data_IF_021709383724
#
_entry.id   IF_021709383724
#
_cell.length_a   1.000
_cell.length_b   1.000
_cell.length_c   1.000
_cell.angle_alpha   90.00
_cell.angle_beta   90.00
_cell.angle_gamma   90.00
#
_symmetry.space_group_name_H-M   'P 1'
#
loop_
_entity.id
_entity.type
_entity.pdbx_description
1 polymer ?
#
# COMPACT_ATOMS: atom_id res chain seq x y z
N UNK A 1 0.75 1.93 -25.46
CA UNK A 1 0.90 1.22 -25.52
C UNK A 1 1.61 0.36 -24.87
N UNK A 2 1.90 -0.01 -24.66
CA UNK A 2 2.32 -0.60 -24.31
C UNK A 2 3.12 -1.45 -24.46
N UNK A 3 3.75 -1.28 -24.71
CA UNK A 3 5.29 -2.45 -24.14
C UNK A 3 5.72 -2.06 -23.52
N UNK A 4 5.42 -1.25 -22.31
CA UNK A 4 5.63 -1.98 -20.96
C UNK A 4 5.36 -3.20 -20.95
N UNK A 5 4.27 -3.72 -21.46
CA UNK A 5 3.98 -5.38 -21.52
C UNK A 5 4.74 -6.44 -21.77
N UNK A 6 5.71 -5.87 -22.33
CA UNK A 6 6.79 -6.90 -23.08
C UNK A 6 8.18 -6.72 -22.04
N UNK A 7 7.93 -6.87 -20.94
CA UNK A 7 9.00 -6.55 -19.77
C UNK A 7 9.03 -7.80 -19.17
N UNK A 8 10.35 -8.74 -19.26
CA UNK A 8 10.39 -9.76 -19.13
C UNK A 8 9.93 -9.70 -16.84
N UNK A 9 9.32 -10.39 -16.36
CA UNK A 9 9.37 -10.51 -15.23
C UNK A 9 10.44 -10.82 -14.22
N UNK A 10 11.02 -11.62 -14.49
CA UNK A 10 12.51 -12.40 -14.54
C UNK A 10 13.53 -10.83 -14.18
N UNK A 11 13.62 -9.86 -15.32
CA UNK A 11 14.18 -8.83 -14.80
C UNK A 11 13.90 -7.82 -13.71
N UNK A 12 12.32 -7.88 -13.44
CA UNK A 12 11.59 -7.17 -12.15
C UNK A 12 12.52 -6.84 -11.55
N UNK A 13 12.55 -5.54 -10.42
CA UNK A 13 13.21 -5.46 -8.85
C UNK A 13 12.40 -4.74 -8.56
N UNK A 14 12.68 -4.60 -7.71
CA UNK A 14 11.92 -3.52 -6.43
C UNK A 14 13.13 -2.68 -5.97
N UNK A 15 12.77 -1.28 -5.39
CA UNK A 15 13.70 -0.11 -4.73
C UNK A 15 13.94 0.05 -4.04
N UNK A 16 14.70 -0.62 -3.25
CA UNK A 16 14.75 -1.34 -1.92
C UNK A 16 14.72 -0.37 -0.95
N UNK A 17 15.59 1.11 -1.29
CA UNK A 17 15.54 2.27 -0.12
C UNK A 17 14.61 2.98 -0.59
N UNK A 18 13.65 2.96 -1.64
CA UNK A 18 11.99 3.66 -1.39
C UNK A 18 11.40 2.14 -0.44
N UNK A 19 11.36 1.09 -1.02
CA UNK A 19 10.70 0.49 0.51
C UNK A 19 10.68 0.21 1.60
N UNK A 20 11.97 0.52 1.85
CA UNK A 20 12.60 0.54 3.48
C UNK A 20 12.44 1.97 4.13
N UNK A 21 12.40 3.03 3.09
CA UNK A 21 11.69 4.44 3.60
C UNK A 21 10.30 4.26 3.74
N UNK A 22 9.74 3.92 3.20
CA UNK A 22 8.26 3.91 3.30
C UNK A 22 8.28 3.33 4.96
N UNK A 23 8.57 1.60 5.29
CA UNK A 23 8.64 1.04 6.03
C UNK A 23 9.05 2.08 7.23
N UNK A 24 9.77 2.84 7.17
CA UNK A 24 10.30 3.64 8.31
C UNK A 24 9.71 4.96 8.37
N UNK A 25 8.77 5.53 7.61
CA UNK A 25 7.93 6.60 7.78
C UNK A 25 6.65 6.18 7.95
N UNK A 26 5.80 4.74 7.81
CA UNK A 26 4.85 3.90 8.72
C UNK A 26 5.35 4.09 10.39
N UNK A 27 6.19 3.60 10.43
CA UNK A 27 7.22 3.02 11.80
C UNK A 27 7.23 4.36 12.64
N UNK A 28 7.20 5.53 11.73
CA UNK A 28 6.93 7.01 12.65
C UNK A 28 5.90 7.05 13.63
N UNK A 29 4.59 6.64 12.91
CA UNK A 29 3.26 7.07 13.67
C UNK A 29 3.09 5.92 14.68
N UNK A 30 2.52 6.19 15.64
CA UNK A 30 2.68 5.64 17.04
C UNK A 30 3.58 4.70 17.54
N UNK A 31 5.35 5.22 17.23
CA UNK A 31 6.15 4.96 17.82
C UNK A 31 6.75 4.62 18.92
N UNK A 32 6.80 3.70 19.80
CA UNK A 32 6.69 3.85 21.31
C UNK A 32 8.72 3.74 21.14
N UNK A 33 9.26 4.02 22.52
CA UNK A 33 10.34 4.25 23.16
C UNK A 33 11.28 3.08 22.54
N UNK A 34 11.03 2.00 22.96
CA UNK A 34 11.59 0.75 22.27
C UNK A 34 11.76 0.60 21.18
N UNK A 35 11.37 1.34 19.94
CA UNK A 35 11.35 0.45 18.45
C UNK A 35 10.01 -0.34 17.82
N UNK A 36 9.07 -0.18 18.56
CA UNK A 36 7.84 -0.95 18.22
C UNK A 36 6.84 0.33 17.97
N UNK A 37 5.68 -0.04 17.10
CA UNK A 37 4.63 1.15 17.24
C UNK A 37 3.40 0.24 18.15
N UNK A 38 2.78 1.55 18.45
CA UNK A 38 0.93 1.21 18.98
C UNK A 38 0.05 1.73 18.18
N UNK A 39 -0.78 1.80 17.52
CA UNK A 39 -1.98 2.30 16.93
C UNK A 39 -2.78 1.48 17.04
N UNK A 40 -3.57 1.91 18.10
CA UNK A 40 -5.04 0.95 18.74
C UNK A 40 -5.80 1.08 17.76
N UNK A 41 -6.74 0.34 17.15
CA UNK A 41 -7.73 0.77 16.46
C UNK A 41 -8.79 1.08 16.68
N UNK A 42 -9.68 2.15 15.82
CA UNK A 42 -10.23 3.15 15.86
C UNK A 42 -9.95 4.66 16.68
N UNK A 43 -8.27 4.93 17.00
CA UNK A 43 -7.63 5.86 17.44
C UNK A 43 -6.79 6.96 16.24
N UNK A 44 -6.79 8.16 17.01
CA UNK A 44 -5.67 9.27 15.98
C UNK A 44 -4.96 8.31 15.59
N UNK A 45 -3.99 7.70 16.18
CA UNK A 45 -2.88 7.30 15.62
C UNK A 45 -2.90 5.69 14.29
N UNK A 46 -4.43 5.27 14.54
CA UNK A 46 -4.64 4.43 13.86
C UNK A 46 -4.72 5.04 12.21
N UNK A 47 -5.98 6.42 12.59
CA UNK A 47 -5.99 6.69 11.83
C UNK A 47 -5.37 7.20 10.27
N UNK A 48 -4.20 7.77 11.00
CA UNK A 48 -3.32 8.36 10.86
C UNK A 48 -2.17 7.62 9.81
N UNK A 49 -1.72 5.95 10.18
CA UNK A 49 -1.47 4.77 9.89
C UNK A 49 -2.03 4.49 8.64
N UNK A 50 -3.45 4.61 8.64
CA UNK A 50 -4.67 4.20 7.52
C UNK A 50 -4.29 5.24 6.35
N UNK A 51 -4.31 6.50 6.77
CA UNK A 51 -4.24 7.39 5.56
C UNK A 51 -2.71 7.88 5.14
N UNK A 52 -1.99 7.80 5.59
CA UNK A 52 -0.58 7.38 4.93
C UNK A 52 -0.52 6.10 3.39
N UNK A 53 -1.22 5.39 4.42
CA UNK A 53 -1.05 3.93 3.24
C UNK A 53 -2.07 3.95 1.79
N UNK A 54 -3.37 4.71 2.57
CA UNK A 54 -4.17 5.02 1.75
C UNK A 54 -3.87 6.15 0.48
N UNK A 55 -2.83 7.12 0.86
CA UNK A 55 -2.07 8.15 -0.34
C UNK A 55 -1.19 7.42 -0.72
N UNK A 56 -0.55 6.87 -0.55
CA UNK A 56 0.52 6.08 -1.52
C UNK A 56 -0.08 5.21 -2.52
N UNK A 57 -1.20 4.59 -1.70
CA UNK A 57 -1.76 4.04 -2.95
C UNK A 57 -2.58 4.63 -3.47
N UNK A 58 -2.74 5.30 -3.67
CA UNK A 58 -3.62 7.13 -4.32
C UNK A 58 -2.75 7.18 -5.50
N UNK A 59 -1.21 7.38 -4.43
CA UNK A 59 0.03 8.43 -5.62
C UNK A 59 0.09 7.14 -6.70
N UNK A 60 0.60 6.05 -6.36
CA UNK A 60 0.71 4.79 -7.29
C UNK A 60 -0.79 4.05 -8.12
N UNK A 61 -1.67 5.02 -7.85
CA UNK A 61 -2.63 5.05 -9.23
C UNK A 61 -4.12 3.85 -8.81
N UNK A 62 -3.91 3.49 -7.96
CA UNK A 62 -4.93 2.28 -7.35
C UNK A 62 -6.31 3.72 -6.61
N UNK A 63 -7.45 2.63 -6.95
CA UNK A 63 -8.69 3.22 -6.52
C UNK A 63 -8.59 2.31 -4.67
N UNK A 64 -9.00 3.07 -3.77
CA UNK A 64 -9.57 2.90 -2.60
C UNK A 64 -10.78 2.34 -2.50
N UNK A 65 -11.21 1.56 -1.57
CA UNK A 65 -12.48 1.13 -1.47
C UNK A 65 -12.45 0.71 0.10
N UNK A 66 -13.28 1.19 0.55
CA UNK A 66 -13.23 1.05 2.33
C UNK A 66 -14.72 0.00 2.52
N UNK A 67 -14.82 -0.84 3.07
CA UNK A 67 -15.97 -1.39 3.70
C UNK A 67 -16.65 -1.07 4.88
N UNK A 68 -18.40 -1.94 4.99
CA UNK A 68 -18.66 -1.23 6.39
C UNK A 68 -18.05 -1.83 8.06
N UNK A 69 -16.93 -2.75 7.38
CA UNK A 69 -16.20 -2.77 8.71
C UNK A 69 -14.97 -2.75 8.98
N UNK A 70 -14.46 -2.22 7.74
CA UNK A 70 -12.92 -1.20 8.00
C UNK A 70 -11.99 -1.38 7.26
N UNK A 71 -12.17 -2.74 6.13
CA UNK A 71 -11.66 -3.28 5.76
C UNK A 71 -11.06 -2.07 4.42
N UNK A 72 -10.01 -2.51 4.12
CA UNK A 72 -9.26 -1.23 3.09
C UNK A 72 -8.66 -2.11 1.91
N UNK A 73 -9.28 -1.80 0.96
CA UNK A 73 -8.84 -2.83 -0.60
C UNK A 73 -8.57 -1.44 -1.68
N UNK A 74 -7.07 -2.17 -1.97
CA UNK A 74 -6.51 -0.93 -2.62
C UNK A 74 -6.63 -1.82 -4.18
N UNK A 75 -6.67 -1.06 -5.41
CA UNK A 75 -7.02 -1.97 -6.79
C UNK A 75 -6.54 -1.17 -7.96
N UNK A 76 -5.77 -2.32 -8.13
CA UNK A 76 -4.54 -1.20 -9.66
C UNK A 76 -5.33 -1.95 -10.67
N UNK A 77 -5.84 -1.47 -11.72
CA UNK A 77 -6.34 -2.21 -12.81
C UNK A 77 -5.41 -3.02 -13.79
N UNK A 78 -5.64 -4.11 -14.04
CA UNK A 78 -5.22 -4.52 -15.07
C UNK A 78 -5.44 -4.23 -16.34
N UNK A 79 -4.53 -5.34 -17.47
CA UNK A 79 -4.62 -5.29 -18.77
C UNK A 79 -6.49 -5.67 -19.23
N UNK A 80 -6.72 -6.30 -18.57
CA UNK A 80 -7.80 -6.99 -18.90
C UNK A 80 -9.10 -7.44 -17.58
N UNK A 81 -9.70 -6.22 -17.23
CA UNK A 81 -10.19 -6.32 -16.05
C UNK A 81 -11.49 -7.64 -15.56
N UNK A 82 -11.80 -8.07 -17.15
CA UNK A 82 -12.48 -9.11 -16.92
C UNK A 82 -12.35 -10.64 -16.35
N UNK A 83 -10.89 -10.43 -15.82
CA UNK A 83 -10.03 -11.49 -15.65
C UNK A 83 -10.03 -11.78 -14.01
N UNK A 84 -9.94 -12.89 -13.24
CA UNK A 84 -10.14 -12.11 -12.05
C UNK A 84 -9.04 -11.70 -11.20
N UNK A 85 -9.23 -10.99 -10.07
CA UNK A 85 -7.63 -10.11 -9.65
C UNK A 85 -6.89 -10.89 -8.98
N UNK A 86 -5.58 -10.85 -8.86
CA UNK A 86 -4.38 -11.30 -7.69
C UNK A 86 -4.83 -10.72 -6.62
N UNK A 87 -5.02 -11.27 -5.34
CA UNK A 87 -5.07 -9.99 -4.04
C UNK A 87 -3.88 -11.22 -3.57
N UNK A 88 -3.11 -10.00 -2.52
CA UNK A 88 -2.06 -10.16 -1.51
C UNK A 88 -2.56 -9.73 -0.06
#
# INVERSE_FOLDING_TARGET
>A
MDTATKSDPTSLRITADRLWTSLMELAQIGATPKGGVCRLTLTDLDKQGRDLVTRWAREAGMSVTIDQIGNGFMRRPGRNNALPPIMT
#
